data_IF_996569193859
#
_entry.id   IF_996569193859
#
_cell.length_a   1.000
_cell.length_b   1.000
_cell.length_c   1.000
_cell.angle_alpha   90.00
_cell.angle_beta   90.00
_cell.angle_gamma   90.00
#
_symmetry.space_group_name_H-M   'P 1'
#
loop_
_entity.id
_entity.type
_entity.pdbx_description
1 polymer ?
#
# COMPACT_ATOMS: atom_id res chain seq x y z
N UNK A 1 -25.27 7.39 -53.11
CA UNK A 1 -24.86 8.22 -51.97
C UNK A 1 -24.95 7.31 -50.44
N UNK A 2 -23.43 7.42 -50.47
CA UNK A 2 -22.87 6.42 -49.37
C UNK A 2 -22.74 7.01 -48.59
N UNK A 3 -23.51 6.64 -47.20
CA UNK A 3 -22.99 7.35 -45.99
C UNK A 3 -22.32 6.56 -45.47
N UNK A 4 -20.91 7.59 -45.25
CA UNK A 4 -19.67 6.51 -44.83
C UNK A 4 -20.09 7.19 -43.03
N UNK A 5 -19.96 5.88 -42.35
CA UNK A 5 -20.24 5.76 -40.93
C UNK A 5 -18.87 6.13 -40.38
N UNK A 6 -18.71 7.56 -39.87
CA UNK A 6 -17.58 7.47 -38.64
C UNK A 6 -17.79 7.14 -37.90
N UNK A 7 -16.95 5.61 -37.70
CA UNK A 7 -16.74 4.65 -36.55
C UNK A 7 -15.85 5.71 -35.42
N UNK A 8 -16.39 5.90 -34.53
CA UNK A 8 -16.38 6.86 -33.20
C UNK A 8 -14.87 5.90 -32.78
N UNK A 9 -13.63 6.48 -33.23
CA UNK A 9 -12.09 6.14 -32.47
C UNK A 9 -12.35 6.27 -31.03
N UNK A 10 -12.72 4.98 -30.11
CA UNK A 10 -12.46 4.74 -28.88
C UNK A 10 -10.79 5.08 -28.35
N UNK A 11 -10.11 5.81 -28.59
CA UNK A 11 -9.01 6.64 -27.98
C UNK A 11 -8.50 5.58 -26.60
N UNK A 12 -7.95 4.02 -26.45
CA UNK A 12 -7.69 3.08 -26.22
C UNK A 12 -7.08 3.48 -25.43
N UNK A 13 -6.01 4.26 -24.62
CA UNK A 13 -5.14 4.53 -23.36
C UNK A 13 -5.08 5.91 -22.76
N UNK A 14 -6.68 6.59 -22.42
CA UNK A 14 -6.52 8.24 -21.59
C UNK A 14 -7.75 7.29 -20.88
N UNK A 15 -6.53 7.53 -19.28
CA UNK A 15 -7.46 7.59 -17.94
C UNK A 15 -8.65 8.06 -17.78
N UNK A 16 -10.02 7.45 -17.63
CA UNK A 16 -10.93 8.01 -17.47
C UNK A 16 -11.11 9.25 -16.41
N UNK A 17 -11.46 10.19 -16.54
CA UNK A 17 -11.58 11.76 -16.01
C UNK A 17 -12.20 11.30 -14.20
N UNK A 18 -12.64 9.96 -13.93
CA UNK A 18 -13.27 9.28 -13.33
C UNK A 18 -12.24 8.52 -12.40
N UNK A 19 -11.79 8.04 -13.06
CA UNK A 19 -10.42 7.37 -12.54
C UNK A 19 -9.29 8.01 -11.86
N UNK A 20 -8.89 9.46 -12.52
CA UNK A 20 -7.86 10.36 -12.28
C UNK A 20 -8.60 11.29 -11.15
N UNK A 21 -9.57 11.48 -10.70
CA UNK A 21 -10.19 12.53 -9.51
C UNK A 21 -10.25 11.38 -8.18
N UNK A 22 -10.91 10.42 -8.91
CA UNK A 22 -10.96 9.01 -7.63
C UNK A 22 -9.56 9.47 -6.87
N UNK A 23 -8.64 8.83 -7.91
CA UNK A 23 -7.34 8.20 -7.64
C UNK A 23 -6.75 9.68 -6.51
N UNK A 24 -6.73 11.02 -7.12
CA UNK A 24 -6.61 11.82 -6.68
C UNK A 24 -7.17 12.36 -5.00
N UNK A 25 -8.24 11.94 -5.06
CA UNK A 25 -9.25 11.45 -3.97
C UNK A 25 -8.82 10.81 -2.94
N UNK A 26 -8.05 9.71 -3.16
CA UNK A 26 -8.31 8.71 -2.38
C UNK A 26 -6.50 8.61 -2.28
N UNK A 27 -5.35 9.84 -2.64
CA UNK A 27 -4.85 9.66 -2.23
C UNK A 27 -4.48 10.73 -0.97
N UNK A 28 -5.28 11.92 -1.45
CA UNK A 28 -5.53 12.91 -0.09
C UNK A 28 -5.93 11.45 1.07
N UNK A 29 -7.23 11.01 0.99
CA UNK A 29 -7.35 10.19 2.08
C UNK A 29 -6.34 9.65 2.82
N UNK A 30 -5.87 9.04 1.87
CA UNK A 30 -4.16 8.33 1.98
C UNK A 30 -3.58 9.11 2.82
N UNK A 31 -3.15 10.41 2.40
CA UNK A 31 -1.82 11.10 2.75
C UNK A 31 -3.00 11.63 4.24
N UNK A 32 -4.10 12.01 5.13
CA UNK A 32 -4.34 12.45 6.27
C UNK A 32 -4.65 10.99 6.90
N UNK A 33 -4.82 9.93 6.53
CA UNK A 33 -4.66 8.67 7.10
C UNK A 33 -3.21 8.60 7.68
N UNK A 34 -2.30 8.83 6.91
CA UNK A 34 -1.01 8.64 7.60
C UNK A 34 -0.58 9.17 8.61
N UNK A 35 -1.38 10.23 9.05
CA UNK A 35 -1.14 11.43 10.67
C UNK A 35 -1.34 10.28 11.58
N UNK A 36 -2.53 9.48 11.30
CA UNK A 36 -3.09 8.50 12.21
C UNK A 36 -2.40 7.04 12.30
N UNK A 37 -1.21 6.85 12.79
CA UNK A 37 -0.42 5.95 13.05
C UNK A 37 -0.62 5.74 14.25
N UNK A 38 -0.08 4.71 14.51
CA UNK A 38 -0.10 4.01 15.88
C UNK A 38 0.92 3.27 16.52
N UNK A 39 1.86 3.35 17.25
CA UNK A 39 2.96 2.45 17.83
C UNK A 39 2.20 0.84 17.79
N UNK A 40 3.21 -0.18 17.29
CA UNK A 40 2.87 -1.60 17.42
C UNK A 40 3.91 -2.31 18.55
N UNK A 41 3.50 -3.33 19.57
CA UNK A 41 4.10 -3.98 20.68
C UNK A 41 5.10 -4.14 19.92
N UNK A 42 6.47 -4.28 20.33
CA UNK A 42 8.03 -4.97 19.95
C UNK A 42 8.16 -4.49 18.67
N UNK A 43 7.96 -2.87 18.23
CA UNK A 43 8.50 -2.08 17.23
C UNK A 43 8.81 -0.99 17.69
N UNK A 44 9.91 -0.51 16.93
CA UNK A 44 10.74 0.74 17.31
C UNK A 44 9.65 2.12 16.97
N UNK A 45 10.18 3.12 17.39
CA UNK A 45 9.75 4.24 17.60
C UNK A 45 9.30 4.69 15.97
N UNK A 46 9.90 4.03 15.15
CA UNK A 46 10.23 5.01 13.86
C UNK A 46 9.27 3.66 12.65
N UNK A 47 9.12 2.76 13.06
CA UNK A 47 7.98 1.70 12.59
C UNK A 47 6.77 1.70 13.15
N UNK A 48 6.18 2.55 12.57
CA UNK A 48 4.17 2.95 13.09
C UNK A 48 3.67 2.09 12.45
N UNK A 49 2.48 1.57 13.00
CA UNK A 49 1.62 1.03 12.12
C UNK A 49 0.31 2.39 11.52
N UNK A 50 -0.15 2.53 10.61
CA UNK A 50 -1.31 3.21 10.06
C UNK A 50 -1.93 2.61 9.12
N UNK A 51 -2.93 3.48 8.89
CA UNK A 51 -3.89 2.27 7.65
C UNK A 51 -4.07 3.28 6.50
N UNK A 52 -3.10 3.87 6.17
CA UNK A 52 -2.75 4.55 5.03
C UNK A 52 -2.65 4.08 3.40
N UNK A 53 -2.57 2.29 3.58
CA UNK A 53 -2.35 1.76 2.37
C UNK A 53 -3.93 1.32 2.19
N UNK A 54 -4.59 1.86 2.79
CA UNK A 54 -6.56 1.43 2.67
C UNK A 54 -6.81 1.75 1.66
N UNK A 55 -6.80 3.43 1.37
CA UNK A 55 -7.35 3.81 0.00
C UNK A 55 -6.65 3.48 -1.24
N UNK A 56 -5.51 3.41 -1.33
CA UNK A 56 -4.36 2.83 -2.29
C UNK A 56 -5.34 1.15 -2.63
N UNK A 57 -5.46 0.32 -1.87
CA UNK A 57 -6.07 -1.00 -1.84
C UNK A 57 -7.17 -0.90 -2.82
N UNK A 58 -8.24 -0.02 -1.83
CA UNK A 58 -9.59 0.20 -2.55
C UNK A 58 -9.25 1.00 -3.94
N UNK A 59 -8.47 1.32 -4.65
CA UNK A 59 -7.88 2.45 -5.41
C UNK A 59 -7.63 1.21 -6.60
N UNK A 60 -6.32 0.50 -5.87
CA UNK A 60 -6.13 -1.01 -6.67
C UNK A 60 -7.75 -2.38 -6.95
N UNK A 61 -8.38 -2.01 -6.03
CA UNK A 61 -9.34 -2.61 -6.37
C UNK A 61 -10.52 -2.54 -7.45
N UNK A 62 -10.76 -1.07 -7.07
CA UNK A 62 -11.94 -0.23 -8.27
C UNK A 62 -11.25 -0.30 -9.39
N UNK A 63 -9.66 0.51 -9.68
CA UNK A 63 -9.43 0.64 -11.04
C UNK A 63 -8.20 0.22 -11.13
N UNK A 64 -7.88 -0.69 -10.55
CA UNK A 64 -6.49 -1.71 -10.99
C UNK A 64 -5.14 -1.23 -10.72
N UNK A 65 -4.32 -2.18 -10.33
CA UNK A 65 -3.24 -1.85 -9.37
C UNK A 65 -2.20 -0.43 -10.20
N UNK A 66 -2.35 -0.55 -11.04
CA UNK A 66 -1.82 0.88 -11.54
C UNK A 66 -1.87 2.04 -10.77
N UNK A 67 -4.00 2.32 -10.23
CA UNK A 67 -4.17 3.27 -9.42
C UNK A 67 -3.82 3.06 -8.59
N UNK A 68 -3.88 1.57 -7.95
CA UNK A 68 -2.88 1.63 -6.67
C UNK A 68 -1.75 2.27 -5.98
N UNK A 69 -1.27 2.12 -7.24
CA UNK A 69 0.17 2.59 -7.16
C UNK A 69 0.52 3.85 -6.63
N UNK A 70 -0.34 4.94 -8.17
CA UNK A 70 0.14 5.92 -7.92
C UNK A 70 -0.57 6.48 -6.94
N UNK A 71 -1.56 6.03 -6.11
CA UNK A 71 -2.19 6.61 -5.01
C UNK A 71 -0.87 6.40 -3.79
N UNK A 72 -0.36 5.50 -3.55
CA UNK A 72 0.98 5.00 -3.08
C UNK A 72 1.97 6.06 -3.20
N UNK A 73 2.02 6.29 -4.27
CA UNK A 73 2.95 7.49 -4.96
C UNK A 73 2.88 9.07 -4.38
N UNK A 74 1.85 9.33 -4.65
CA UNK A 74 0.99 10.48 -4.86
C UNK A 74 1.19 11.07 -2.65
N UNK A 75 0.34 10.13 -2.21
CA UNK A 75 0.41 10.17 -0.34
C UNK A 75 2.09 10.03 -0.14
N UNK A 76 2.86 9.25 -0.19
CA UNK A 76 4.35 9.27 -0.09
C UNK A 76 5.08 10.61 -0.66
N UNK A 77 5.02 11.24 -1.97
CA UNK A 77 5.03 12.41 -2.20
C UNK A 77 4.52 13.50 -1.39
N UNK A 78 3.56 13.58 -0.74
CA UNK A 78 3.13 14.36 -0.44
C UNK A 78 3.77 14.09 1.19
N UNK A 79 3.56 13.54 2.21
CA UNK A 79 4.65 12.67 3.31
C UNK A 79 5.67 13.30 3.52
N UNK A 80 6.67 13.00 2.52
CA UNK A 80 7.88 13.51 2.00
C UNK A 80 7.78 15.32 1.93
N UNK A 81 7.45 15.95 1.90
CA UNK A 81 6.99 17.58 2.38
C UNK A 81 7.32 18.05 3.75
N UNK A 82 6.54 16.72 4.77
CA UNK A 82 6.04 17.19 6.03
C UNK A 82 7.03 16.28 6.91
N UNK A 83 7.98 15.19 6.31
CA UNK A 83 8.26 14.27 7.21
C UNK A 83 9.60 14.67 8.17
N UNK A 84 10.02 13.91 9.37
CA UNK A 84 10.95 14.17 9.77
C UNK A 84 11.94 13.37 9.96
N UNK A 85 11.84 11.95 8.94
CA UNK A 85 13.36 11.22 8.69
C UNK A 85 13.54 10.92 7.59
N UNK A 86 14.22 12.32 7.26
CA UNK A 86 15.11 12.75 5.94
C UNK A 86 14.49 11.91 4.49
N UNK A 87 12.93 11.32 4.66
CA UNK A 87 12.67 10.60 3.49
C UNK A 87 12.47 9.45 3.45
N UNK A 88 13.45 8.74 4.36
CA UNK A 88 13.76 7.21 4.56
C UNK A 88 12.27 6.22 4.72
N UNK A 89 11.76 6.82 5.63
CA UNK A 89 10.77 6.14 6.15
C UNK A 89 9.70 6.65 4.96
N UNK A 90 9.29 7.68 4.21
CA UNK A 90 8.37 7.89 3.14
C UNK A 90 8.76 6.69 1.52
N UNK A 91 10.36 6.44 1.64
CA UNK A 91 10.98 5.81 0.69
C UNK A 91 9.95 4.20 1.20
N UNK A 92 10.53 3.70 2.22
CA UNK A 92 10.32 2.74 3.20
C UNK A 92 9.10 2.58 2.87
N UNK A 93 7.71 2.79 3.01
CA UNK A 93 6.47 3.01 3.02
C UNK A 93 5.74 2.96 1.94
N UNK A 94 6.66 3.82 0.55
CA UNK A 94 6.30 3.75 -0.58
C UNK A 94 6.49 2.41 -1.42
N UNK A 95 7.94 1.57 -1.30
CA UNK A 95 8.45 0.49 -1.30
C UNK A 95 7.41 -0.98 -1.02
N UNK A 96 7.14 -0.74 0.36
CA UNK A 96 6.30 -1.79 1.11
C UNK A 96 5.03 -1.43 0.24
N UNK A 97 4.32 -0.51 0.70
CA UNK A 97 2.87 -0.32 0.20
C UNK A 97 2.25 -0.33 -1.03
N UNK A 98 3.48 0.21 -1.77
CA UNK A 98 3.41 -0.66 -3.63
C UNK A 98 3.23 -2.15 -3.75
N UNK A 99 4.77 -2.11 -3.15
CA UNK A 99 4.22 -4.04 -3.24
C UNK A 99 2.77 -4.87 -3.49
N UNK A 100 2.54 -4.45 -1.98
CA UNK A 100 1.32 -5.07 -1.19
C UNK A 100 -0.28 -4.58 -2.29
N UNK A 101 -0.17 -3.16 -2.47
CA UNK A 101 -1.70 -2.78 -3.46
C UNK A 101 -1.41 -3.45 -4.54
N UNK A 102 -0.35 -3.48 -5.42
CA UNK A 102 0.34 -4.15 -7.11
C UNK A 102 0.17 -5.51 -6.55
N UNK A 103 0.33 -6.20 -6.17
CA UNK A 103 0.31 -7.88 -5.94
C UNK A 103 -1.37 -7.90 -5.47
N UNK A 104 -1.97 -6.90 -4.96
CA UNK A 104 -3.66 -7.49 -4.38
C UNK A 104 -4.44 -6.92 -5.99
N UNK A 105 -3.91 -6.11 -6.29
CA UNK A 105 -4.85 -5.01 -7.33
C UNK A 105 -4.39 -6.09 -8.67
N UNK A 106 -3.43 -6.94 -9.36
CA UNK A 106 -3.21 -7.86 -9.99
C UNK A 106 -3.73 -9.29 -9.61
N UNK A 107 -3.94 -9.53 -8.55
CA UNK A 107 -5.23 -10.73 -7.99
C UNK A 107 -6.07 -10.46 -8.45
N UNK A 108 -6.35 -9.43 -7.78
CA UNK A 108 -7.57 -9.55 -7.53
C UNK A 108 -8.80 -8.81 -9.58
N UNK A 109 -8.05 -8.61 -10.11
CA UNK A 109 -8.18 -7.87 -11.21
C UNK A 109 -8.62 -9.25 -12.08
N UNK A 110 -8.11 -10.43 -11.73
CA UNK A 110 -8.20 -11.57 -12.74
C UNK A 110 -10.32 -11.89 -12.26
N UNK A 111 -10.27 -11.73 -11.56
CA UNK A 111 -11.84 -12.10 -10.41
C UNK A 111 -12.14 -11.22 -9.76
N UNK A 112 -13.10 -10.33 -9.83
CA UNK A 112 -13.87 -8.86 -8.81
C UNK A 112 -14.77 -9.97 -8.16
N UNK A 113 -14.63 -10.74 -6.90
CA UNK A 113 -15.16 -11.32 -6.14
C UNK A 113 -14.88 -11.25 -4.51
N UNK A 114 -15.46 -11.32 -3.74
CA UNK A 114 -15.20 -11.60 -2.28
C UNK A 114 -14.08 -12.35 -1.84
N UNK A 115 -14.39 -13.17 -2.15
CA UNK A 115 -13.91 -14.28 -2.04
C UNK A 115 -11.91 -14.46 -2.71
N UNK A 116 -12.05 -13.58 -3.81
CA UNK A 116 -10.26 -13.28 -4.59
C UNK A 116 -9.89 -12.17 -3.92
N UNK A 117 -10.64 -10.82 -3.58
CA UNK A 117 -10.33 -10.09 -2.38
C UNK A 117 -9.42 -10.43 -1.02
N UNK A 118 -10.07 -11.66 -0.46
CA UNK A 118 -9.86 -12.28 0.43
C UNK A 118 -8.51 -12.68 0.19
N UNK A 119 -8.48 -13.30 -0.94
CA UNK A 119 -7.24 -14.25 -1.44
C UNK A 119 -6.21 -13.24 -1.75
N UNK A 120 -5.86 -12.22 -2.05
CA UNK A 120 -5.57 -11.13 -2.45
C UNK A 120 -5.42 -10.20 -1.43
N UNK A 121 -5.95 -9.97 -0.62
CA UNK A 121 -5.45 -9.59 1.12
C UNK A 121 -4.34 -10.31 1.48
N UNK A 122 -4.25 -11.37 1.65
CA UNK A 122 -3.58 -12.49 2.41
C UNK A 122 -2.38 -13.02 1.26
N UNK A 123 -2.37 -12.69 0.50
CA UNK A 123 -0.99 -13.42 -0.44
C UNK A 123 -0.47 -12.03 -0.49
N UNK A 124 -0.81 -10.73 -0.84
CA UNK A 124 -0.25 -9.83 -0.93
C UNK A 124 0.42 -9.44 0.43
N UNK A 125 -0.48 -9.92 1.62
CA UNK A 125 0.48 -9.14 2.86
C UNK A 125 1.94 -10.38 2.65
N UNK A 126 1.79 -11.45 2.85
CA UNK A 126 3.07 -12.04 2.46
C UNK A 126 4.11 -11.25 1.62
N UNK A 127 3.88 -11.10 0.33
CA UNK A 127 4.57 -10.19 -0.67
C UNK A 127 4.99 -8.74 0.30
N UNK A 128 4.10 -8.58 0.65
CA UNK A 128 4.57 -6.81 1.74
C UNK A 128 5.94 -7.04 2.57
N UNK A 129 5.16 -8.61 3.35
CA UNK A 129 6.50 -8.98 4.45
C UNK A 129 7.93 -9.38 3.82
N UNK A 130 7.90 -9.92 2.72
CA UNK A 130 9.04 -10.08 1.59
C UNK A 130 9.29 -8.55 1.26
N UNK A 131 8.78 -8.17 0.36
CA UNK A 131 9.46 -7.03 0.02
C UNK A 131 10.09 -6.27 1.07
N UNK A 132 9.49 -5.88 2.78
CA UNK A 132 9.54 -5.23 3.35
C UNK A 132 11.34 -5.45 4.09
N UNK A 133 11.91 -7.30 3.69
CA UNK A 133 12.64 -8.14 4.48
C UNK A 133 13.70 -7.56 3.04
N UNK A 134 13.49 -7.53 2.08
CA UNK A 134 14.62 -7.17 0.55
C UNK A 134 15.47 -5.72 0.82
N UNK A 135 13.52 -4.66 0.34
CA UNK A 135 14.07 -3.65 0.81
C UNK A 135 14.75 -2.95 2.39
N UNK A 136 14.63 -3.50 3.44
CA UNK A 136 15.00 -3.01 4.71
C UNK A 136 16.40 -3.47 4.38
N UNK A 137 17.05 -5.07 4.32
CA UNK A 137 18.10 -5.39 4.32
C UNK A 137 19.05 -5.17 3.30
N UNK A 138 18.60 -4.17 2.09
CA UNK A 138 19.58 -4.21 0.93
C UNK A 138 19.12 -2.34 0.56
N UNK A 139 18.55 -1.93 1.35
CA UNK A 139 18.07 -0.40 1.23
C UNK A 139 18.12 0.93 2.27
N UNK A 140 16.92 0.36 3.25
CA UNK A 140 16.70 1.04 4.15
C UNK A 140 17.44 0.87 5.08
N UNK A 141 18.05 -0.35 5.92
CA UNK A 141 18.70 -0.17 6.91
C UNK A 141 20.48 0.23 6.66
N UNK A 142 20.81 -0.06 5.01
CA UNK A 142 22.02 0.17 4.98
C UNK A 142 22.06 1.95 4.80
N UNK A 143 20.54 2.56 4.13
CA UNK A 143 20.32 4.54 3.99
C UNK A 143 20.51 4.58 5.37
N UNK A 144 20.05 3.74 6.34
CA UNK A 144 20.10 4.67 7.95
C UNK A 144 20.99 4.67 8.83
N UNK A 145 22.02 3.57 8.43
CA UNK A 145 23.17 3.62 8.89
C UNK A 145 24.34 4.45 8.64
N UNK A 146 23.86 5.67 7.81
CA UNK A 146 24.43 6.82 7.56
C UNK A 146 23.85 8.06 8.87
N UNK A 147 22.84 7.82 8.81
CA UNK A 147 22.56 8.64 10.43
C UNK A 147 22.53 8.27 11.72
N UNK A 148 22.41 6.76 12.40
CA UNK A 148 22.53 5.97 13.00
C UNK A 148 23.59 4.79 12.89
N UNK A 149 24.59 4.54 13.68
CA UNK A 149 25.22 3.19 13.55
C UNK A 149 24.77 1.74 13.68
N UNK A 150 24.88 0.89 13.26
CA UNK A 150 24.19 -0.21 13.42
C UNK A 150 24.03 -1.23 14.58
N UNK A 151 25.06 -0.93 15.44
CA UNK A 151 25.19 -1.22 16.93
C UNK A 151 24.32 -0.64 17.71
N UNK A 152 23.76 0.82 17.45
CA UNK A 152 22.68 1.30 18.32
C UNK A 152 21.53 1.26 17.68
N UNK A 153 21.14 1.14 16.48
CA UNK A 153 20.04 0.52 15.90
C UNK A 153 19.72 -1.00 16.29
N UNK A 154 20.70 -2.00 16.34
CA UNK A 154 20.70 -3.09 17.03
C UNK A 154 20.39 -3.15 18.24
N UNK A 155 20.71 -2.35 19.27
CA UNK A 155 20.63 -2.07 20.09
C UNK A 155 18.71 -1.51 21.05
N UNK A 156 19.24 -0.46 19.60
CA UNK A 156 17.21 0.07 19.90
C UNK A 156 16.01 -1.50 20.04
N UNK A 157 16.27 -2.42 19.28
CA UNK A 157 15.39 -3.44 19.00
C UNK A 157 16.09 -4.57 19.78
N UNK A 158 16.80 -4.71 20.60
CA UNK A 158 17.59 -5.25 21.77
C UNK A 158 16.65 -4.99 22.89
N UNK A 159 16.08 -4.26 23.23
CA UNK A 159 15.07 -3.85 24.40
C UNK A 159 14.11 -4.22 24.72
N UNK A 160 13.73 -4.55 23.33
CA UNK A 160 11.87 -5.12 23.29
C UNK A 160 12.43 -7.26 22.47
N UNK A 161 13.12 -7.54 22.10
CA UNK A 161 14.10 -8.51 21.12
C UNK A 161 15.10 -8.77 21.73
N UNK A 162 15.39 -9.38 22.70
CA UNK A 162 16.86 -9.57 23.63
C UNK A 162 17.86 -10.42 22.34
N UNK A 163 16.99 -11.85 21.49
CA UNK A 163 17.87 -11.71 20.15
C UNK A 163 17.93 -11.57 19.24
N UNK A 164 17.66 -10.45 19.03
CA UNK A 164 18.27 -9.41 18.09
C UNK A 164 19.59 -9.01 17.72
N UNK A 165 20.60 -9.69 17.01
CA UNK A 165 21.86 -9.15 16.92
C UNK A 165 22.56 -8.63 15.62
N UNK A 166 21.82 -9.14 15.17
CA UNK A 166 22.42 -8.78 13.84
C UNK A 166 21.33 -8.13 12.79
N UNK A 167 21.75 -7.67 12.10
CA UNK A 167 20.95 -6.58 10.95
C UNK A 167 19.77 -8.25 10.00
N UNK A 168 20.29 -9.06 10.37
CA UNK A 168 19.30 -9.84 9.54
C UNK A 168 18.49 -10.35 10.13
N UNK A 169 18.74 -10.28 11.97
CA UNK A 169 17.55 -10.70 13.13
C UNK A 169 16.62 -9.56 12.71
N UNK A 170 17.13 -8.23 12.45
CA UNK A 170 16.10 -7.13 12.33
C UNK A 170 15.28 -7.11 11.28
N UNK A 171 15.37 -7.69 10.22
CA UNK A 171 14.84 -7.81 9.11
C UNK A 171 13.82 -9.04 9.22
N UNK A 172 14.40 -10.35 9.48
CA UNK A 172 13.62 -11.47 9.83
C UNK A 172 12.46 -11.43 10.73
N UNK A 173 12.76 -11.23 12.08
CA UNK A 173 11.88 -10.85 13.71
C UNK A 173 11.19 -9.66 13.29
N UNK A 174 11.62 -8.78 12.71
CA UNK A 174 10.57 -7.10 12.88
C UNK A 174 9.96 -7.01 11.47
N UNK A 175 11.00 -6.48 10.35
CA UNK A 175 10.74 -6.48 9.46
C UNK A 175 9.43 -7.21 8.76
N UNK A 176 10.02 -8.27 8.44
CA UNK A 176 9.00 -9.07 7.69
C UNK A 176 7.52 -9.54 8.48
N UNK A 177 7.83 -9.59 9.97
CA UNK A 177 6.64 -9.80 10.98
C UNK A 177 5.77 -8.21 10.78
N UNK A 178 6.14 -7.30 10.86
CA UNK A 178 5.48 -6.11 11.58
C UNK A 178 4.77 -5.62 9.84
N UNK A 179 5.31 -6.44 9.00
CA UNK A 179 4.84 -5.78 7.14
C UNK A 179 3.49 -6.22 6.82
N UNK A 180 3.96 -7.69 7.46
CA UNK A 180 3.07 -9.00 7.05
C UNK A 180 1.41 -8.84 7.73
N UNK A 181 1.88 -8.22 9.34
CA UNK A 181 0.48 -8.17 10.07
C UNK A 181 0.45 -6.48 9.47
N UNK A 182 0.76 -5.47 9.30
CA UNK A 182 0.57 -4.31 8.61
C UNK A 182 -0.59 -5.24 7.49
N UNK A 183 -0.12 -5.53 6.41
CA UNK A 183 -0.98 -6.03 4.92
C UNK A 183 -2.10 -7.14 5.28
N UNK A 184 -2.27 -7.60 6.64
CA UNK A 184 -3.53 -8.27 7.17
C UNK A 184 -4.59 -7.45 7.67
N UNK A 185 -3.83 -6.45 8.93
CA UNK A 185 -5.00 -5.62 9.15
C UNK A 185 -5.40 -4.65 8.65
N UNK A 186 -4.66 -4.19 7.50
CA UNK A 186 -5.32 -3.62 6.16
C UNK A 186 -6.45 -3.90 5.54
N UNK A 187 -5.86 -5.41 4.72
CA UNK A 187 -6.43 -6.43 4.70
C UNK A 187 -7.95 -6.47 5.36
N UNK A 188 -8.36 -6.73 6.43
CA UNK A 188 -9.36 -7.41 7.42
C UNK A 188 -9.87 -5.92 7.46
N UNK A 189 -9.82 -4.94 7.48
CA UNK A 189 -10.58 -3.63 7.38
C UNK A 189 -11.08 -3.49 5.99
N UNK A 190 -10.29 -3.75 4.81
CA UNK A 190 -10.80 -3.10 3.34
C UNK A 190 -11.91 -4.77 3.36
N UNK A 191 -12.25 -5.48 3.97
CA UNK A 191 -12.84 -6.92 3.85
C UNK A 191 -13.96 -6.40 5.00
N UNK A 192 -13.66 -5.61 5.81
CA UNK A 192 -14.91 -5.13 6.80
C UNK A 192 -15.95 -3.88 5.94
N UNK A 193 -15.26 -3.23 5.56
CA UNK A 193 -15.82 -2.17 4.55
C UNK A 193 -16.21 -2.80 3.32
N UNK A 194 -15.95 -3.76 2.81
CA UNK A 194 -15.98 -4.32 1.32
C UNK A 194 -17.67 -4.26 0.75
N UNK A 195 -18.43 -4.60 1.44
CA UNK A 195 -20.17 -4.49 0.92
C UNK A 195 -20.01 -3.24 0.30
N UNK A 196 -19.57 -2.05 1.74
CA UNK A 196 -20.04 -0.73 1.47
C UNK A 196 -19.66 0.15 0.17
N UNK A 197 -18.41 -0.56 -0.18
CA UNK A 197 -17.35 -0.36 -1.25
C UNK A 197 -18.03 -1.09 -2.44
N UNK A 198 -18.76 -2.22 -2.76
CA UNK A 198 -18.90 -3.03 -3.84
C UNK A 198 -19.34 -2.07 -4.98
N UNK A 199 -20.41 -1.18 -5.00
CA UNK A 199 -21.12 -0.09 -5.95
C UNK A 199 -19.96 0.37 -6.95
N UNK A 200 -18.39 0.92 -5.85
CA UNK A 200 -17.93 1.77 -6.46
C UNK A 200 -16.94 0.76 -7.11
N UNK A 201 -16.43 -0.57 -6.50
CA UNK A 201 -15.16 -1.06 -6.92
C UNK A 201 -15.86 -1.88 -8.34
N UNK A 202 -17.17 -2.24 -8.31
CA UNK A 202 -17.44 -2.85 -9.57
C UNK A 202 -18.44 -2.19 -11.00
N UNK A 203 -18.12 -0.73 -10.24
CA UNK A 203 -18.65 0.34 -11.29
C UNK A 203 -20.21 0.19 -11.39
N UNK A 204 -20.71 0.85 -10.54
CA UNK A 204 -22.14 0.96 -10.42
C UNK A 204 -22.61 0.71 -11.99
N UNK A 205 -23.39 -0.15 -11.93
CA UNK A 205 -24.79 -0.22 -13.37
C UNK A 205 -25.27 0.74 -12.76
N UNK A 206 -25.02 1.70 -13.68
CA UNK A 206 -26.55 2.75 -13.59
C UNK A 206 -27.75 1.82 -13.59
N UNK A 207 -28.74 1.71 -12.74
CA UNK A 207 -29.76 1.28 -12.60
C UNK A 207 -30.96 1.86 -13.72
N UNK A 208 -30.70 1.34 -14.90
CA UNK A 208 -31.96 1.94 -16.02
C UNK A 208 -33.10 1.37 -15.65
N UNK A 209 -33.54 2.45 -15.15
CA UNK A 209 -35.25 3.25 -14.78
C UNK A 209 -35.57 3.44 -16.13
N UNK A 210 -36.29 2.60 -17.13
CA UNK A 210 -37.29 2.88 -18.01
C UNK A 210 -37.72 4.33 -17.87
#
# INVERSE_FOLDING_TARGET
>A
MSTISIAKRKNANAFSVRTISSTAMLAAVAYLLAFVEFPVPLSPAFARMDLSDLPALIGAFAFGPIAGLFIELVKNSLQLLTTSTGGVGELANFIIGASYVTAAGFIYKHRKTKKTALIACAVASFVMGIAAAIANYFILLPLFENFMPLDQLTASFGEFLPFIRTKLDIVLFNAFPFNLLKGLVIGAVTMLIYKRLTPVLKGGKQHGFY
#
